data_IF_519042371037
#
_entry.id   IF_519042371037
#
_cell.length_a   1.000
_cell.length_b   1.000
_cell.length_c   1.000
_cell.angle_alpha   90.00
_cell.angle_beta   90.00
_cell.angle_gamma   90.00
#
_symmetry.space_group_name_H-M   'P 1'
#
loop_
_entity.id
_entity.type
_entity.pdbx_description
1 polymer ?
#
# COMPACT_ATOMS: atom_id res chain seq x y z
N UNK A 1 17.74 -2.38 53.42
CA UNK A 1 17.41 -3.37 52.90
C UNK A 1 16.20 -3.25 51.88
N UNK A 2 16.37 -2.56 50.71
CA UNK A 2 15.53 -2.22 49.62
C UNK A 2 14.55 -3.18 49.17
N UNK A 3 13.37 -2.80 49.21
CA UNK A 3 11.86 -3.67 49.28
C UNK A 3 11.79 -3.20 47.69
N UNK A 4 11.82 -4.28 46.87
CA UNK A 4 12.11 -4.44 45.35
C UNK A 4 9.89 -5.09 45.05
N UNK A 5 9.52 -3.84 43.97
CA UNK A 5 7.77 -4.63 44.11
C UNK A 5 8.13 -5.59 43.40
N UNK A 6 7.28 -6.62 43.96
CA UNK A 6 7.33 -8.07 43.15
C UNK A 6 5.70 -7.73 42.03
N UNK A 7 5.97 -8.02 40.56
CA UNK A 7 5.19 -7.89 39.76
C UNK A 7 4.45 -8.95 39.81
N UNK A 8 3.10 -9.25 40.29
CA UNK A 8 1.97 -10.43 39.78
C UNK A 8 1.58 -9.86 38.47
N UNK A 9 1.67 -11.18 37.60
CA UNK A 9 0.60 -10.54 36.50
C UNK A 9 -0.48 -10.58 37.03
N UNK A 10 -1.01 -9.61 36.40
CA UNK A 10 -2.72 -9.16 36.40
C UNK A 10 -3.50 -9.89 35.52
N UNK A 11 -4.22 -11.02 36.24
CA UNK A 11 -5.29 -12.12 34.99
C UNK A 11 -5.90 -11.27 34.18
N UNK A 12 -5.46 -11.28 33.09
CA UNK A 12 -6.17 -10.82 31.78
C UNK A 12 -7.72 -11.79 31.57
N UNK A 13 -8.66 -11.25 31.98
CA UNK A 13 -9.78 -11.32 32.34
C UNK A 13 -10.94 -10.87 31.54
N UNK A 14 -10.29 -10.36 30.44
CA UNK A 14 -11.35 -9.58 29.25
C UNK A 14 -11.43 -10.46 28.09
N UNK A 15 -12.73 -10.73 27.87
CA UNK A 15 -13.10 -11.12 26.38
C UNK A 15 -12.79 -10.74 25.42
N UNK A 16 -11.59 -10.73 24.77
CA UNK A 16 -11.14 -10.31 23.41
C UNK A 16 -12.61 -10.99 22.04
N UNK A 17 -13.22 -10.32 21.93
CA UNK A 17 -14.05 -10.71 21.28
C UNK A 17 -13.55 -10.43 19.60
N UNK A 18 -13.18 -11.38 18.61
CA UNK A 18 -13.02 -11.38 17.34
C UNK A 18 -13.51 -10.18 16.60
N UNK A 19 -13.30 -8.80 16.44
CA UNK A 19 -14.22 -7.93 15.47
C UNK A 19 -14.10 -8.94 14.17
N UNK A 20 -13.14 -8.91 13.37
CA UNK A 20 -13.20 -9.61 11.87
C UNK A 20 -12.02 -10.24 11.65
N UNK A 21 -11.89 -10.89 10.80
CA UNK A 21 -10.17 -11.45 10.37
C UNK A 21 -10.36 -10.85 8.87
N UNK A 22 -9.08 -10.77 7.93
CA UNK A 22 -8.50 -11.04 6.48
C UNK A 22 -7.17 -11.24 5.95
N UNK A 23 -6.82 -11.05 4.94
CA UNK A 23 -6.00 -12.02 4.65
C UNK A 23 -4.85 -11.28 4.03
N UNK A 24 -3.58 -10.89 4.12
CA UNK A 24 -2.88 -10.71 3.71
C UNK A 24 -1.69 -11.09 3.00
N UNK A 25 -1.07 -11.06 1.44
CA UNK A 25 -0.31 -11.31 0.84
C UNK A 25 0.31 -10.41 -0.10
N UNK A 26 1.71 -9.91 -0.45
CA UNK A 26 2.42 -9.43 -0.98
C UNK A 26 3.66 -9.98 -1.59
N UNK A 27 3.98 -9.11 -3.19
CA UNK A 27 5.27 -9.96 -3.32
C UNK A 27 4.93 -11.12 -4.19
N UNK A 28 3.88 -11.17 -4.98
CA UNK A 28 4.04 -12.74 -5.41
C UNK A 28 5.15 -12.86 -6.31
N UNK A 29 5.45 -11.98 -7.22
CA UNK A 29 5.94 -12.09 -8.04
C UNK A 29 6.32 -12.75 -9.19
N UNK A 30 5.17 -13.69 -9.79
CA UNK A 30 5.29 -14.97 -10.23
C UNK A 30 5.76 -14.63 -11.62
N UNK A 31 6.59 -15.54 -12.01
CA UNK A 31 7.13 -15.55 -13.41
C UNK A 31 7.04 -17.22 -13.98
N UNK A 32 7.56 -17.67 -14.94
CA UNK A 32 7.69 -19.20 -15.47
C UNK A 32 9.23 -19.16 -15.42
N UNK A 33 9.98 -18.80 -14.42
CA UNK A 33 11.24 -18.35 -15.03
C UNK A 33 11.84 -19.51 -13.68
N UNK A 34 13.66 -20.13 -13.68
CA UNK A 34 14.47 -20.14 -12.88
C UNK A 34 14.21 -19.28 -11.85
N UNK A 35 14.63 -19.37 -10.37
CA UNK A 35 15.07 -18.71 -9.39
C UNK A 35 15.92 -18.40 -9.71
N UNK A 36 15.73 -16.57 -9.14
CA UNK A 36 16.60 -15.46 -9.40
C UNK A 36 17.25 -15.01 -8.57
N UNK A 37 17.98 -14.05 -8.59
CA UNK A 37 18.21 -12.41 -7.68
C UNK A 37 17.35 -11.48 -7.69
N UNK A 38 16.79 -10.56 -6.31
CA UNK A 38 16.77 -9.01 -6.47
C UNK A 38 18.36 -8.37 -7.30
N UNK A 39 17.10 -7.00 -7.29
CA UNK A 39 18.56 -6.21 -7.77
C UNK A 39 20.30 -5.86 -7.69
N UNK A 40 20.15 -6.49 -6.56
CA UNK A 40 21.34 -5.85 -5.36
C UNK A 40 22.21 -7.28 -5.19
N UNK A 41 21.81 -8.73 -6.36
CA UNK A 41 22.14 -9.67 -5.95
C UNK A 41 21.75 -10.21 -4.20
N UNK A 42 21.39 -9.96 -3.53
CA UNK A 42 21.77 -10.33 -2.21
C UNK A 42 20.17 -11.22 -1.54
N UNK A 43 18.91 -11.18 -2.54
CA UNK A 43 17.95 -11.97 -1.96
C UNK A 43 17.76 -12.69 -2.74
N UNK A 44 17.49 -14.30 -3.08
CA UNK A 44 16.71 -15.37 -3.73
C UNK A 44 15.55 -14.63 -3.36
N UNK A 45 14.72 -15.14 -5.64
CA UNK A 45 13.72 -14.76 -5.76
C UNK A 45 13.16 -16.20 -5.92
N UNK A 46 12.04 -16.72 -5.88
CA UNK A 46 11.85 -18.04 -6.03
C UNK A 46 10.55 -17.92 -7.06
N UNK A 47 10.76 -17.67 -8.51
CA UNK A 47 10.00 -17.08 -9.05
C UNK A 47 8.46 -18.21 -9.40
N UNK A 48 8.98 -19.51 -9.96
CA UNK A 48 7.45 -20.38 -9.92
C UNK A 48 7.06 -21.06 -8.75
N UNK A 49 8.26 -21.16 -7.98
CA UNK A 49 7.68 -21.43 -6.34
C UNK A 49 6.58 -20.52 -5.68
N UNK A 50 6.88 -19.40 -6.02
CA UNK A 50 5.40 -18.67 -5.56
C UNK A 50 4.19 -18.70 -5.78
N UNK A 51 3.66 -19.52 -6.95
CA UNK A 51 2.55 -19.87 -7.29
C UNK A 51 2.11 -20.92 -6.33
N UNK A 52 3.03 -22.29 -6.04
CA UNK A 52 2.62 -22.87 -4.99
C UNK A 52 2.28 -22.28 -3.54
N UNK A 53 3.29 -21.38 -3.33
CA UNK A 53 3.23 -20.23 -2.15
C UNK A 53 2.07 -19.36 -1.78
N UNK A 54 1.37 -19.08 -2.99
CA UNK A 54 0.20 -18.60 -2.98
C UNK A 54 -1.37 -19.83 -3.08
N UNK A 55 -0.99 -20.82 -3.82
CA UNK A 55 -1.80 -21.73 -3.43
C UNK A 55 -2.27 -22.15 -2.06
N UNK A 56 -1.19 -22.41 -1.52
CA UNK A 56 -1.14 -22.91 0.27
C UNK A 56 -1.69 -21.55 0.87
N UNK A 57 -1.61 -20.36 0.28
CA UNK A 57 -2.45 -19.60 1.44
C UNK A 57 -3.77 -19.30 1.01
N UNK A 58 -4.20 -19.54 -0.10
CA UNK A 58 -5.67 -20.04 -0.84
C UNK A 58 -6.16 -20.41 -0.12
N UNK A 59 -5.48 -22.08 0.12
CA UNK A 59 -6.11 -23.54 0.67
C UNK A 59 -6.01 -23.24 1.90
N UNK A 60 -5.30 -22.53 3.06
CA UNK A 60 -5.30 -22.07 3.97
C UNK A 60 -6.37 -21.35 4.44
N UNK A 61 -6.60 -19.92 4.30
CA UNK A 61 -7.66 -19.15 3.54
C UNK A 61 -8.85 -19.50 3.34
N UNK A 62 -9.01 -20.41 2.60
CA UNK A 62 -10.38 -21.61 1.96
C UNK A 62 -11.18 -22.35 3.21
N UNK A 63 -9.86 -22.71 4.36
CA UNK A 63 -9.74 -23.94 5.40
C UNK A 63 -10.44 -23.24 6.92
N UNK A 64 -9.73 -21.93 6.47
CA UNK A 64 -10.32 -21.08 8.30
C UNK A 64 -11.95 -21.02 8.44
N UNK A 65 -12.23 -21.37 9.26
CA UNK A 65 -13.32 -21.42 10.02
C UNK A 65 -14.04 -20.11 10.14
N UNK A 66 -13.06 -19.28 10.99
CA UNK A 66 -13.28 -17.80 11.08
C UNK A 66 -13.37 -16.75 9.58
N UNK A 67 -14.46 -16.66 8.99
CA UNK A 67 -15.03 -15.99 7.85
C UNK A 67 -14.09 -14.53 7.54
N UNK A 68 -13.24 -14.65 6.85
CA UNK A 68 -12.11 -13.98 6.31
C UNK A 68 -13.27 -12.89 5.60
N UNK A 69 -13.32 -11.81 6.10
CA UNK A 69 -14.01 -10.71 5.46
C UNK A 69 -13.65 -10.36 3.76
N UNK A 70 -12.50 -10.11 3.55
CA UNK A 70 -11.39 -10.01 2.30
C UNK A 70 -10.36 -10.37 2.46
N UNK A 71 -9.17 -10.00 1.19
CA UNK A 71 -7.96 -10.36 1.37
C UNK A 71 -7.35 -8.94 0.73
N UNK A 72 -6.56 -8.61 0.91
CA UNK A 72 -5.52 -7.71 0.76
C UNK A 72 -4.27 -8.01 0.01
N UNK A 73 -4.05 -8.20 -1.48
CA UNK A 73 -3.04 -8.40 -2.04
C UNK A 73 -2.14 -6.77 -2.30
N UNK A 74 -0.98 -7.07 -1.87
CA UNK A 74 -0.08 -5.33 -2.14
C UNK A 74 0.67 -5.06 -3.01
N UNK A 75 0.37 -5.33 -4.07
CA UNK A 75 0.90 -5.03 -5.10
C UNK A 75 2.17 -6.09 -5.52
N UNK A 76 2.86 -6.16 -6.71
CA UNK A 76 3.80 -6.99 -7.09
C UNK A 76 3.32 -8.72 -7.43
N UNK A 77 2.11 -8.34 -8.34
CA UNK A 77 1.81 -10.13 -8.27
C UNK A 77 2.33 -11.03 -9.54
N UNK A 78 3.08 -10.10 -10.15
CA UNK A 78 3.79 -10.91 -11.02
C UNK A 78 4.71 -10.36 -11.28
N UNK A 79 6.48 -10.99 -11.69
CA UNK A 79 7.30 -10.29 -12.15
C UNK A 79 7.36 -9.34 -13.00
N UNK A 80 8.53 -8.62 -13.05
CA UNK A 80 8.44 -7.49 -14.29
C UNK A 80 9.35 -8.66 -15.61
N UNK A 81 10.19 -9.49 -15.40
CA UNK A 81 10.40 -10.16 -16.34
C UNK A 81 9.65 -10.80 -17.35
N UNK A 82 8.23 -11.40 -17.22
CA UNK A 82 7.38 -11.41 -17.80
C UNK A 82 7.23 -10.40 -18.74
N UNK A 83 7.12 -9.24 -18.68
CA UNK A 83 7.02 -8.17 -20.08
C UNK A 83 8.19 -8.45 -20.84
N UNK A 84 9.24 -9.03 -19.95
CA UNK A 84 10.77 -8.46 -21.08
C UNK A 84 10.36 -10.05 -21.94
N UNK A 85 9.81 -11.14 -21.73
CA UNK A 85 9.50 -12.14 -22.31
C UNK A 85 8.25 -12.67 -22.88
N UNK A 86 7.53 -11.16 -23.12
CA UNK A 86 6.25 -11.58 -23.63
C UNK A 86 5.15 -12.30 -22.95
N UNK A 87 5.40 -12.53 -21.57
CA UNK A 87 4.19 -13.62 -20.77
C UNK A 87 3.36 -13.01 -19.57
N UNK A 88 3.34 -11.59 -20.11
CA UNK A 88 2.32 -10.84 -18.69
C UNK A 88 1.07 -11.34 -18.60
N UNK A 89 0.57 -11.30 -19.67
CA UNK A 89 -0.87 -12.00 -19.54
C UNK A 89 -1.07 -13.23 -18.91
N UNK A 90 -0.62 -14.34 -19.31
CA UNK A 90 -0.47 -15.35 -19.00
C UNK A 90 -0.32 -15.68 -17.57
N UNK A 91 1.16 -14.92 -17.01
CA UNK A 91 1.75 -14.95 -16.23
C UNK A 91 0.56 -14.85 -15.01
N UNK A 92 -0.13 -13.35 -15.00
CA UNK A 92 -1.46 -12.81 -14.56
C UNK A 92 -2.46 -13.79 -14.54
N UNK A 93 -2.97 -14.51 -15.19
CA UNK A 93 -3.82 -15.49 -15.66
C UNK A 93 -3.79 -16.71 -14.91
N UNK A 94 -2.16 -17.33 -14.85
CA UNK A 94 -1.86 -18.32 -13.89
C UNK A 94 -2.33 -17.90 -12.63
N UNK A 95 -1.71 -16.51 -12.01
CA UNK A 95 -1.87 -16.65 -10.37
C UNK A 95 -3.37 -15.89 -10.29
N UNK A 96 -4.35 -15.45 -11.12
CA UNK A 96 -5.70 -15.11 -10.96
C UNK A 96 -6.61 -16.28 -10.71
N UNK A 97 -6.19 -17.28 -11.83
CA UNK A 97 -7.14 -18.80 -11.67
C UNK A 97 -6.70 -19.17 -10.37
N UNK A 98 -5.76 -18.89 -9.17
CA UNK A 98 -5.35 -18.88 -8.01
C UNK A 98 -6.37 -18.68 -7.07
N UNK A 99 -6.30 -17.07 -6.99
CA UNK A 99 -7.04 -15.93 -6.38
C UNK A 99 -8.54 -16.36 -6.64
N UNK A 100 -9.14 -16.40 -7.74
CA UNK A 100 -10.26 -16.99 -8.19
C UNK A 100 -10.94 -17.81 -7.14
N UNK A 101 -9.78 -18.74 -6.71
CA UNK A 101 -11.07 -20.10 -5.48
C UNK A 101 -11.14 -19.55 -4.17
N UNK A 102 -10.65 -17.84 -4.03
CA UNK A 102 -11.19 -17.51 -2.91
C UNK A 102 -12.96 -16.97 -3.05
N UNK A 103 -13.78 -17.37 -2.49
CA UNK A 103 -15.12 -16.70 -2.50
C UNK A 103 -15.73 -15.54 -2.03
N UNK A 104 -14.55 -14.73 -1.30
CA UNK A 104 -14.68 -13.38 -0.84
C UNK A 104 -13.75 -12.53 -1.63
N UNK A 105 -13.76 -11.30 -1.55
CA UNK A 105 -13.04 -10.24 -1.71
C UNK A 105 -11.88 -9.85 -1.92
N UNK A 106 -11.27 -9.48 -3.15
CA UNK A 106 -9.81 -9.51 -2.63
C UNK A 106 -9.35 -8.17 -3.60
N UNK A 107 -8.72 -6.95 -2.64
CA UNK A 107 -8.68 -5.85 -3.25
C UNK A 107 -6.85 -5.80 -3.60
N UNK A 108 -6.53 -5.42 -4.71
CA UNK A 108 -5.71 -5.35 -5.44
C UNK A 108 -5.00 -3.83 -5.42
N UNK A 109 -3.73 -3.57 -4.84
CA UNK A 109 -3.01 -2.31 -5.08
C UNK A 109 -2.02 -2.64 -6.04
N UNK A 110 -1.61 -2.06 -6.74
CA UNK A 110 -0.60 -1.70 -8.06
C UNK A 110 1.12 -1.28 -7.29
N UNK A 111 1.84 -2.32 -7.94
CA UNK A 111 3.24 -2.14 -7.42
C UNK A 111 4.13 -1.34 -8.54
N UNK A 112 4.96 -1.62 -9.01
CA UNK A 112 6.27 -1.11 -10.17
C UNK A 112 5.88 -2.57 -10.91
N UNK A 113 5.70 -3.80 -10.28
CA UNK A 113 5.84 -4.39 -11.24
C UNK A 113 4.38 -4.89 -11.97
N UNK A 114 3.60 -4.40 -11.82
CA UNK A 114 2.39 -4.06 -12.61
C UNK A 114 2.29 -3.04 -13.61
N UNK A 115 3.02 -2.05 -13.23
CA UNK A 115 3.83 -0.78 -14.23
C UNK A 115 4.27 -1.12 -15.09
N UNK A 116 5.60 -2.12 -14.68
CA UNK A 116 6.57 -3.09 -15.94
C UNK A 116 5.77 -3.89 -16.72
N UNK A 117 4.50 -4.36 -16.29
CA UNK A 117 4.10 -5.22 -17.40
C UNK A 117 2.60 -4.73 -17.96
N UNK A 118 1.88 -3.53 -17.42
CA UNK A 118 0.77 -3.23 -18.28
C UNK A 118 0.82 -1.22 -18.24
N UNK A 119 0.16 -1.19 -19.39
CA UNK A 119 -0.27 0.53 -19.04
C UNK A 119 -1.75 0.43 -17.93
N UNK A 120 -1.91 1.87 -17.31
CA UNK A 120 -2.95 1.82 -16.59
C UNK A 120 -3.96 1.86 -17.33
N UNK A 121 -3.91 1.66 -18.37
CA UNK A 121 -5.45 1.76 -19.55
C UNK A 121 -5.58 0.03 -19.56
N UNK A 122 -4.81 -0.63 -19.34
CA UNK A 122 -5.02 -2.09 -19.16
C UNK A 122 -5.36 -2.77 -17.88
N UNK A 123 -4.64 -2.21 -16.91
CA UNK A 123 -5.15 -2.38 -15.25
C UNK A 123 -6.27 -1.78 -15.06
N UNK A 124 -6.80 -0.44 -15.35
CA UNK A 124 -8.22 -0.27 -14.88
C UNK A 124 -9.26 -0.91 -15.90
N UNK A 125 -8.80 -1.74 -16.92
CA UNK A 125 -9.89 -3.09 -17.46
C UNK A 125 -9.63 -4.11 -17.01
N UNK A 126 -8.83 -4.43 -15.87
CA UNK A 126 -8.10 -5.89 -15.62
C UNK A 126 -8.76 -6.41 -14.17
N UNK A 127 -8.92 -7.51 -14.33
CA UNK A 127 -9.35 -8.23 -13.00
C UNK A 127 -8.48 -7.40 -11.65
N UNK A 128 -7.19 -7.22 -11.90
CA UNK A 128 -6.56 -5.90 -10.82
C UNK A 128 -6.68 -4.99 -10.44
N UNK A 129 -8.74 -3.96 -11.32
CA UNK A 129 -8.81 -3.06 -10.79
C UNK A 129 -10.02 -3.46 -9.21
N UNK A 130 -10.18 -3.53 -8.66
CA UNK A 130 -10.86 -3.82 -7.20
C UNK A 130 -11.18 -2.38 -6.73
N UNK A 131 -11.51 -1.23 -7.50
CA UNK A 131 -11.91 -0.02 -7.46
C UNK A 131 -13.83 -0.15 -7.59
N UNK A 132 -14.29 -1.19 -8.19
CA UNK A 132 -15.97 -1.27 -7.47
C UNK A 132 -16.14 -2.03 -6.36
N UNK A 133 -15.07 -2.22 -5.33
CA UNK A 133 -15.67 -2.50 -4.20
C UNK A 133 -15.27 -1.12 -3.53
N UNK A 134 -15.30 -0.21 -4.05
CA UNK A 134 -15.57 0.86 -3.42
C UNK A 134 -16.58 1.34 -2.59
N UNK A 135 -17.11 1.86 -1.06
CA UNK A 135 -17.92 1.99 -0.60
C UNK A 135 -18.09 3.63 -1.12
N UNK A 136 -19.72 3.56 -1.79
CA UNK A 136 -20.40 4.87 -2.58
C UNK A 136 -20.59 5.36 -1.50
N UNK A 137 -20.45 6.69 -0.53
CA UNK A 137 -19.83 7.93 -0.01
C UNK A 137 -19.57 8.56 -0.68
N UNK A 138 -20.76 9.91 -0.72
CA UNK A 138 -20.79 11.10 -1.11
C UNK A 138 -19.43 11.96 -0.43
N UNK A 139 -18.47 11.55 -0.08
CA UNK A 139 -17.10 12.76 0.39
C UNK A 139 -17.42 13.74 -0.24
N UNK A 140 -17.73 14.94 -0.15
CA UNK A 140 -17.45 16.48 -0.36
C UNK A 140 -17.20 16.55 -2.25
N UNK A 141 -16.70 17.58 -2.34
CA UNK A 141 -16.60 17.95 -3.49
C UNK A 141 -15.55 17.53 -4.63
N UNK A 142 -14.92 16.73 -3.80
CA UNK A 142 -14.20 15.39 -5.12
C UNK A 142 -14.71 14.49 -5.49
N UNK A 143 -16.17 14.48 -6.03
CA UNK A 143 -17.00 13.91 -6.59
C UNK A 143 -15.82 13.21 -7.94
N UNK A 144 -14.94 12.08 -7.71
CA UNK A 144 -13.85 11.64 -8.52
C UNK A 144 -12.82 12.50 -9.13
N UNK A 145 -11.62 12.07 -8.95
CA UNK A 145 -10.85 12.98 -9.81
C UNK A 145 -10.86 12.20 -11.65
N UNK A 146 -12.31 11.46 -11.66
CA UNK A 146 -12.60 10.77 -12.83
C UNK A 146 -13.62 11.61 -13.65
N UNK A 147 -14.35 12.71 -12.86
CA UNK A 147 -15.57 13.46 -13.95
C UNK A 147 -14.83 14.92 -14.80
N UNK A 148 -13.97 15.02 -14.93
CA UNK A 148 -13.32 15.80 -15.28
C UNK A 148 -13.21 15.15 -16.94
N UNK A 149 -13.70 16.41 -18.07
CA UNK A 149 -14.11 15.99 -19.09
C UNK A 149 -12.88 15.99 -20.15
N UNK A 150 -11.97 15.01 -20.13
CA UNK A 150 -11.11 14.98 -21.25
C UNK A 150 -10.12 14.08 -20.19
N UNK A 151 -9.98 14.42 -19.27
CA UNK A 151 -9.04 13.37 -18.59
C UNK A 151 -8.81 12.06 -18.85
N UNK A 152 -7.64 11.77 -19.45
CA UNK A 152 -6.96 9.99 -19.69
C UNK A 152 -7.30 9.67 -18.59
N UNK A 153 -7.00 8.19 -18.92
CA UNK A 153 -6.59 7.13 -17.44
C UNK A 153 -5.51 7.09 -16.82
N UNK A 154 -4.70 7.61 -18.03
CA UNK A 154 -3.13 8.32 -17.34
C UNK A 154 -2.47 9.38 -16.38
N UNK A 155 -4.24 10.35 -16.39
CA UNK A 155 -4.09 11.41 -15.23
C UNK A 155 -4.53 11.06 -14.38
N UNK A 156 -5.33 9.89 -14.10
CA UNK A 156 -5.78 9.64 -12.84
C UNK A 156 -5.27 8.43 -11.85
N UNK A 157 -5.39 8.85 -10.68
CA UNK A 157 -4.09 7.75 -9.32
C UNK A 157 -6.08 6.64 -9.15
N UNK A 158 -5.28 5.56 -9.01
CA UNK A 158 -5.97 4.46 -8.72
C UNK A 158 -5.86 4.30 -6.88
N UNK A 159 -6.76 4.90 -6.34
CA UNK A 159 -7.22 4.91 -4.90
C UNK A 159 -8.81 4.97 -5.03
N UNK A 160 -8.66 4.58 -3.76
CA UNK A 160 -10.27 4.05 -3.24
C UNK A 160 -10.39 3.47 -1.68
N UNK A 161 -11.57 3.83 -0.85
CA UNK A 161 -11.50 3.42 0.44
C UNK A 161 -13.29 2.44 0.51
N UNK A 162 -12.79 1.41 1.43
CA UNK A 162 -14.15 0.68 1.67
C UNK A 162 -14.63 0.69 3.46
N UNK A 163 -15.24 0.08 4.06
CA UNK A 163 -15.99 -0.45 5.11
C UNK A 163 -16.26 -1.85 4.76
N UNK A 164 -15.62 -2.94 5.40
CA UNK A 164 -15.56 -4.23 5.39
C UNK A 164 -16.51 -4.38 6.96
N UNK A 165 -16.67 -3.63 7.73
CA UNK A 165 -17.39 -4.16 9.25
C UNK A 165 -17.59 -2.64 9.99
N UNK A 166 -19.01 -2.49 10.48
CA UNK A 166 -18.84 -1.07 10.90
C UNK A 166 -17.73 -0.63 12.09
N UNK A 167 -17.38 0.63 11.43
CA UNK A 167 -15.98 1.21 12.36
C UNK A 167 -14.63 1.08 11.94
N UNK A 168 -14.86 0.07 11.11
CA UNK A 168 -13.63 -0.08 10.15
C UNK A 168 -13.33 0.81 8.79
N UNK A 169 -12.06 1.55 8.34
CA UNK A 169 -11.92 1.81 7.36
C UNK A 169 -11.02 1.41 6.66
N UNK A 170 -10.84 0.87 5.47
CA UNK A 170 -10.03 0.60 4.78
C UNK A 170 -9.42 1.94 3.22
N UNK A 171 -8.57 2.18 3.30
CA UNK A 171 -8.23 3.45 2.29
C UNK A 171 -7.01 3.00 1.46
N UNK A 172 -6.75 2.51 0.44
CA UNK A 172 -5.90 1.71 -0.58
C UNK A 172 -5.40 3.01 -1.30
N UNK A 173 -3.92 3.39 -1.35
CA UNK A 173 -3.23 4.63 -2.08
C UNK A 173 -2.80 4.30 -3.37
N UNK A 174 -2.42 4.92 -4.31
CA UNK A 174 -1.92 4.82 -5.18
C UNK A 174 -0.33 5.40 -5.08
N UNK A 175 0.30 4.84 -4.24
CA UNK A 175 1.82 4.61 -4.66
C UNK A 175 2.36 5.23 -5.98
N UNK A 176 2.32 5.06 -7.09
CA UNK A 176 2.62 5.45 -8.46
C UNK A 176 1.84 6.57 -9.31
N UNK A 177 1.00 7.42 -8.38
CA UNK A 177 0.58 8.61 -8.64
C UNK A 177 1.07 9.37 -9.78
N UNK A 178 2.26 9.73 -8.99
CA UNK A 178 3.37 10.42 -9.17
C UNK A 178 4.84 9.42 -9.76
N UNK A 179 4.89 9.33 -10.98
CA UNK A 179 5.52 8.37 -10.98
C UNK A 179 6.29 8.29 -12.66
N UNK A 180 7.32 7.76 -13.28
CA UNK A 180 7.28 7.54 -14.35
C UNK A 180 7.38 6.44 -15.07
N UNK A 181 6.98 5.57 -14.06
CA UNK A 181 6.06 4.34 -14.38
C UNK A 181 4.71 4.34 -14.59
N UNK A 182 4.62 3.30 -15.72
CA UNK A 182 3.06 3.11 -16.17
C UNK A 182 2.27 4.48 -16.46
N UNK A 183 3.18 5.69 -16.90
CA UNK A 183 2.57 7.26 -17.43
C UNK A 183 2.85 7.51 -18.88
N UNK A 184 1.98 8.18 -19.77
CA UNK A 184 2.80 8.36 -20.69
C UNK A 184 3.80 9.53 -20.55
N UNK A 185 4.59 9.59 -21.83
CA UNK A 185 5.99 10.49 -21.57
C UNK A 185 5.45 11.88 -21.83
N UNK A 186 4.14 12.14 -22.56
CA UNK A 186 3.38 13.33 -22.91
C UNK A 186 2.40 13.92 -21.52
N UNK A 187 2.28 13.25 -20.33
CA UNK A 187 1.43 13.47 -19.49
C UNK A 187 2.32 14.60 -18.79
N UNK A 188 1.87 15.52 -18.09
CA UNK A 188 2.46 16.65 -17.33
C UNK A 188 2.70 15.84 -16.05
N UNK A 189 2.26 15.13 -15.46
CA UNK A 189 2.42 13.76 -13.96
C UNK A 189 3.87 12.85 -14.54
N UNK A 190 4.19 13.13 -16.00
CA UNK A 190 5.42 11.95 -16.29
C UNK A 190 6.23 13.19 -16.02
N UNK A 191 5.84 14.23 -16.70
CA UNK A 191 7.05 14.83 -17.00
C UNK A 191 7.86 15.73 -15.72
N UNK A 192 6.22 16.20 -14.39
CA UNK A 192 7.04 16.72 -13.91
C UNK A 192 7.67 15.49 -12.47
N UNK A 193 7.63 14.05 -12.70
CA UNK A 193 7.89 13.16 -11.87
C UNK A 193 9.44 12.83 -12.01
N UNK A 194 9.57 13.04 -13.69
CA UNK A 194 11.07 13.03 -13.96
C UNK A 194 12.10 14.13 -13.79
N UNK A 195 11.26 15.46 -14.31
CA UNK A 195 12.14 16.43 -14.08
C UNK A 195 12.58 16.12 -12.33
N UNK A 196 12.03 15.79 -11.07
CA UNK A 196 11.99 15.82 -9.85
C UNK A 196 12.94 14.27 -9.38
N UNK A 197 12.65 13.07 -10.17
CA UNK A 197 13.76 12.60 -10.11
C UNK A 197 15.09 12.52 -10.52
N UNK A 198 15.03 13.26 -11.63
CA UNK A 198 16.32 13.59 -12.62
C UNK A 198 17.49 14.86 -11.00
N UNK A 199 16.29 15.25 -10.42
CA UNK A 199 17.17 16.93 -9.96
C UNK A 199 17.64 15.69 -8.18
N UNK A 200 16.95 14.92 -8.17
CA UNK A 200 17.79 14.16 -6.86
C UNK A 200 18.09 12.84 -7.26
N UNK A 201 17.89 12.30 -8.23
CA UNK A 201 18.98 10.94 -8.33
C UNK A 201 19.70 11.40 -9.97
N UNK A 202 20.82 11.90 -9.89
CA UNK A 202 22.35 12.34 -10.85
C UNK A 202 22.56 10.71 -11.56
N UNK A 203 22.09 9.70 -11.01
CA UNK A 203 23.07 8.31 -11.72
C UNK A 203 22.24 7.65 -12.76
N UNK A 204 23.74 7.53 -13.55
CA UNK A 204 23.21 7.26 -15.13
C UNK A 204 21.63 6.08 -14.93
N UNK A 205 21.95 4.95 -14.02
CA UNK A 205 21.17 4.32 -13.85
C UNK A 205 20.28 4.61 -12.77
N UNK A 206 18.65 5.30 -13.26
CA UNK A 206 17.67 5.78 -12.08
C UNK A 206 17.55 5.01 -11.03
N UNK A 207 17.84 3.42 -10.96
CA UNK A 207 17.58 2.27 -10.38
C UNK A 207 18.30 2.33 -9.28
N UNK A 208 19.24 2.68 -8.75
CA UNK A 208 20.84 3.19 -8.58
C UNK A 208 20.16 4.52 -7.19
N UNK A 209 20.39 3.97 -5.73
CA UNK A 209 20.44 4.91 -4.75
C UNK A 209 21.78 5.07 -4.58
N UNK A 210 22.42 4.16 -4.72
CA UNK A 210 23.90 4.47 -4.79
C UNK A 210 24.48 6.35 -4.29
N UNK A 211 24.94 6.75 -3.51
CA UNK A 211 25.21 7.99 -3.48
C UNK A 211 24.30 8.76 -2.98
N UNK A 212 22.86 8.42 -3.52
CA UNK A 212 22.10 9.51 -3.43
C UNK A 212 21.60 9.84 -1.53
N UNK A 213 21.26 11.42 -1.59
CA UNK A 213 21.62 11.82 -0.12
C UNK A 213 19.90 11.38 0.49
N UNK A 214 19.28 10.96 -0.60
CA UNK A 214 17.73 10.31 -0.73
C UNK A 214 17.47 9.17 -1.22
N UNK A 215 17.45 8.06 -0.86
CA UNK A 215 17.79 6.86 -1.89
C UNK A 215 16.35 6.50 -2.14
N UNK A 216 15.30 6.83 -1.33
CA UNK A 216 13.93 6.60 -2.29
C UNK A 216 13.63 7.38 -3.59
N UNK A 217 14.31 8.36 -3.96
CA UNK A 217 14.26 8.74 -5.32
C UNK A 217 15.00 8.01 -6.96
N UNK A 218 14.36 7.25 -6.73
CA UNK A 218 15.01 6.09 -7.48
C UNK A 218 13.65 5.36 -8.63
N UNK A 219 13.54 4.75 -9.97
CA UNK A 219 13.05 4.74 -10.81
C UNK A 219 11.85 3.73 -10.65
N UNK A 220 12.04 2.70 -9.50
CA UNK A 220 11.02 1.80 -9.08
C UNK A 220 9.76 2.43 -8.37
N UNK A 221 10.15 3.45 -7.69
CA UNK A 221 9.65 4.33 -6.86
C UNK A 221 8.47 5.29 -7.48
N UNK A 222 8.00 6.00 -6.57
CA UNK A 222 6.83 6.82 -6.87
C UNK A 222 6.15 7.68 -5.91
N UNK A 223 5.44 8.60 -6.41
CA UNK A 223 4.71 9.42 -5.31
C UNK A 223 3.06 9.80 -5.10
N UNK A 224 2.71 10.36 -4.28
CA UNK A 224 1.42 10.82 -3.76
C UNK A 224 0.97 12.20 -5.08
N UNK A 225 0.37 12.38 -5.34
CA UNK A 225 -0.10 13.92 -5.82
C UNK A 225 -1.22 14.25 -5.02
N UNK A 226 -1.06 15.90 -4.84
CA UNK A 226 -1.53 16.49 -4.15
C UNK A 226 -3.15 16.35 -3.81
N UNK A 227 -3.75 16.35 -5.54
CA UNK A 227 -5.11 15.88 -5.62
C UNK A 227 -5.64 14.54 -5.04
N UNK A 228 -4.82 13.29 -5.01
CA UNK A 228 -4.95 11.95 -3.86
C UNK A 228 -4.43 12.66 -2.33
N UNK A 229 -3.41 13.42 -2.30
CA UNK A 229 -3.60 13.76 -0.77
C UNK A 229 -5.04 14.15 -0.51
N UNK A 230 -5.19 15.31 -0.83
CA UNK A 230 -6.19 16.22 -0.74
C UNK A 230 -7.87 15.28 -0.53
N UNK A 231 -7.98 14.37 -1.26
CA UNK A 231 -9.11 13.07 -1.30
C UNK A 231 -8.94 12.29 -0.12
N UNK A 232 -7.59 11.82 -0.02
CA UNK A 232 -6.82 10.94 1.39
C UNK A 232 -7.63 12.06 2.75
N UNK A 233 -7.11 12.71 2.66
CA UNK A 233 -7.35 14.03 3.62
C UNK A 233 -8.82 14.09 4.02
N UNK A 234 -10.08 14.47 3.03
CA UNK A 234 -11.61 14.39 3.24
C UNK A 234 -12.04 12.92 3.61
N UNK A 235 -11.77 11.89 3.46
CA UNK A 235 -11.52 10.40 3.63
C UNK A 235 -11.36 10.24 5.23
N UNK A 236 -10.41 10.80 5.49
CA UNK A 236 -9.73 10.54 6.98
C UNK A 236 -10.72 11.55 7.76
N UNK A 237 -10.90 13.23 7.10
CA UNK A 237 -12.15 13.35 8.03
C UNK A 237 -13.41 12.83 8.10
N UNK A 238 -13.88 12.32 7.57
CA UNK A 238 -14.75 11.20 7.22
C UNK A 238 -14.99 10.32 8.34
N UNK A 239 -13.63 9.52 8.33
CA UNK A 239 -13.36 8.37 9.17
C UNK A 239 -13.78 9.55 11.07
N UNK A 240 -12.77 10.46 11.69
CA UNK A 240 -12.98 10.75 11.99
C UNK A 240 -14.29 11.20 12.57
N UNK A 241 -15.13 12.27 12.06
CA UNK A 241 -16.49 12.21 12.23
C UNK A 241 -17.77 10.81 12.78
N UNK A 242 -17.08 10.21 11.86
CA UNK A 242 -18.07 8.55 12.00
C UNK A 242 -17.61 7.94 13.17
N UNK A 243 -15.87 8.22 13.93
CA UNK A 243 -15.36 7.41 14.62
C UNK A 243 -14.88 6.31 14.36
N UNK A 244 -14.42 6.01 13.09
CA UNK A 244 -13.41 4.86 12.34
C UNK A 244 -12.49 4.61 12.76
N UNK A 245 -12.04 3.23 12.98
CA UNK A 245 -10.81 2.87 13.03
C UNK A 245 -10.23 2.84 11.20
N UNK A 246 -8.58 3.83 11.21
CA UNK A 246 -8.72 3.78 9.86
C UNK A 246 -7.19 2.71 9.08
N UNK A 247 -7.21 1.56 8.64
CA UNK A 247 -6.32 1.29 8.06
C UNK A 247 -6.23 1.48 6.51
N UNK A 248 -4.66 2.17 6.33
CA UNK A 248 -4.31 2.74 5.15
C UNK A 248 -3.51 1.61 4.72
N UNK A 249 -3.63 1.10 3.28
CA UNK A 249 -2.78 0.04 2.70
C UNK A 249 -2.21 1.20 1.20
N UNK A 250 -0.57 0.59 1.11
CA UNK A 250 -0.02 1.30 0.12
C UNK A 250 1.04 0.34 -0.58
N UNK A 251 1.67 0.40 -1.99
CA UNK A 251 2.37 -0.42 -2.19
C UNK A 251 4.15 0.49 -1.45
N UNK A 252 4.97 -0.40 -1.17
CA UNK A 252 6.19 -0.21 -0.42
C UNK A 252 6.92 0.26 -1.51
N UNK A 253 7.42 1.67 -0.55
CA UNK A 253 8.18 2.42 -1.42
C UNK A 253 10.13 1.69 -0.38
N UNK A 254 11.06 1.26 -1.30
CA UNK A 254 12.66 0.90 -0.41
C UNK A 254 12.39 2.26 1.05
N UNK A 255 12.10 1.73 2.30
CA UNK A 255 12.62 2.09 3.24
C UNK A 255 14.02 2.32 3.72
N UNK A 256 15.03 2.70 3.73
CA UNK A 256 15.77 3.44 4.98
C UNK A 256 15.31 3.17 6.08
N UNK A 257 15.52 2.18 7.08
CA UNK A 257 15.55 1.61 8.11
C UNK A 257 14.97 2.52 9.01
N UNK A 258 13.95 3.01 9.34
CA UNK A 258 13.53 3.88 10.51
C UNK A 258 13.38 2.74 11.60
N UNK A 259 14.52 2.31 12.39
CA UNK A 259 14.71 1.95 13.71
C UNK A 259 13.06 2.20 14.72
N UNK A 260 12.16 1.40 14.42
CA UNK A 260 10.69 1.53 15.75
C UNK A 260 10.94 0.62 16.30
N UNK A 261 11.52 0.49 17.60
CA UNK A 261 11.94 -0.77 18.39
C UNK A 261 9.92 -1.04 18.60
N UNK A 262 10.11 -2.68 18.65
CA UNK A 262 8.84 -3.19 19.24
C UNK A 262 9.52 -5.15 20.08
N UNK A 263 8.87 -4.90 20.81
CA UNK A 263 9.06 -6.38 21.56
C UNK A 263 8.35 -7.12 20.73
N UNK A 264 8.79 -8.94 20.45
CA UNK A 264 7.92 -10.04 19.94
C UNK A 264 6.73 -10.41 21.24
N UNK A 265 5.82 -10.47 20.33
CA UNK A 265 4.67 -11.00 20.75
C UNK A 265 3.34 -10.68 19.98
N UNK A 266 2.68 -12.28 19.59
CA UNK A 266 1.18 -12.44 18.95
C UNK A 266 0.21 -11.74 19.12
N UNK A 267 -0.58 -10.37 18.23
CA UNK A 267 -1.24 -9.44 18.44
C UNK A 267 -2.73 -10.13 19.08
N UNK A 268 -2.79 -9.85 20.05
CA UNK A 268 -4.46 -9.68 20.43
C UNK A 268 -4.68 -8.57 20.78
N UNK A 269 -5.76 -8.31 20.28
CA UNK A 269 -6.40 -7.09 20.69
C UNK A 269 -7.43 -6.54 22.05
N UNK A 270 -6.66 -5.74 23.09
CA UNK A 270 -7.83 -5.22 24.07
C UNK A 270 -7.90 -3.78 24.29
N UNK A 271 -9.38 -3.87 25.06
CA UNK A 271 -10.18 -2.81 24.77
C UNK A 271 -10.54 -1.18 24.68
N UNK A 272 -11.04 -0.53 24.73
CA UNK A 272 -11.72 0.59 24.50
C UNK A 272 -10.94 1.84 25.80
N UNK A 273 -10.51 2.63 25.30
CA UNK A 273 -10.20 4.09 25.68
C UNK A 273 -10.23 5.13 25.40
N UNK A 274 -10.60 5.89 25.71
CA UNK A 274 -10.99 7.32 24.89
C UNK A 274 -10.29 8.27 24.28
N UNK A 275 -10.22 8.38 22.97
CA UNK A 275 -9.60 8.71 22.05
C UNK A 275 -8.04 9.36 21.97
N UNK A 276 -7.04 8.99 21.11
CA UNK A 276 -6.95 8.87 19.55
C UNK A 276 -7.12 7.22 19.13
N UNK A 277 -6.94 7.75 17.26
CA UNK A 277 -6.90 6.71 16.36
C UNK A 277 -5.93 5.98 16.29
N UNK A 278 -5.93 4.92 16.03
CA UNK A 278 -5.06 4.08 15.79
C UNK A 278 -5.01 3.76 14.03
N UNK A 279 -4.17 4.84 13.76
CA UNK A 279 -3.97 4.53 12.43
C UNK A 279 -2.70 3.90 12.44
N UNK A 280 -3.59 1.88 11.77
CA UNK A 280 -2.56 0.94 11.30
C UNK A 280 -2.23 1.47 9.65
N UNK A 281 -0.61 1.11 9.35
CA UNK A 281 -0.31 0.82 8.19
C UNK A 281 0.10 -0.60 7.68
N UNK A 282 -0.37 -1.34 6.44
CA UNK A 282 -0.60 -2.70 6.24
C UNK A 282 0.77 -2.19 5.49
N UNK A 283 2.14 -3.08 5.29
CA UNK A 283 3.27 -3.23 4.39
C UNK A 283 3.21 -4.84 3.83
N UNK A 284 4.38 -4.76 3.22
CA UNK A 284 4.60 -6.09 2.42
C UNK A 284 5.66 -6.97 3.06
N UNK A 285 6.54 -6.34 4.34
CA UNK A 285 7.29 -6.66 5.40
C UNK A 285 6.52 -6.71 6.66
N UNK A 286 6.09 -7.64 7.16
CA UNK A 286 5.26 -8.24 8.29
C UNK A 286 6.05 -7.70 9.53
N UNK A 287 5.29 -6.49 9.69
CA UNK A 287 5.21 -5.89 11.03
C UNK A 287 4.27 -5.05 11.16
N UNK A 288 3.41 -5.60 11.16
CA UNK A 288 2.05 -4.48 11.98
C UNK A 288 2.15 -4.50 13.60
N UNK A 289 3.22 -3.23 13.38
CA UNK A 289 2.77 -2.66 15.44
C UNK A 289 3.29 -1.04 14.95
N UNK A 290 3.10 0.14 14.87
CA UNK A 290 2.50 0.59 16.22
C UNK A 290 1.56 2.17 16.21
N UNK A 291 0.67 2.60 16.97
CA UNK A 291 -0.08 3.77 16.99
C UNK A 291 0.48 4.61 16.94
N UNK A 292 -0.11 6.33 16.20
CA UNK A 292 0.18 7.23 16.98
C UNK A 292 -0.71 8.93 16.50
N UNK A 293 -0.77 9.48 17.53
CA UNK A 293 -1.25 11.14 17.22
C UNK A 293 0.33 11.67 16.73
N UNK A 294 -0.21 12.15 15.02
CA UNK A 294 0.69 13.38 14.90
C UNK A 294 0.67 13.41 13.64
N UNK A 295 -1.01 13.45 12.98
CA UNK A 295 -1.33 14.04 11.85
C UNK A 295 -1.83 15.06 12.04
N UNK A 296 -3.15 15.51 13.09
CA UNK A 296 -3.26 16.81 13.29
C UNK A 296 -3.06 17.78 13.07
N UNK A 297 -1.85 17.72 13.70
CA UNK A 297 -1.09 19.14 14.15
C UNK A 297 -0.28 19.21 12.74
N UNK A 298 0.09 18.97 12.16
CA UNK A 298 0.83 18.65 10.57
C UNK A 298 -0.04 19.86 9.88
N UNK A 299 -1.43 19.40 9.87
CA UNK A 299 -2.28 20.33 8.27
C UNK A 299 -2.83 21.48 8.85
N UNK A 300 -2.99 21.79 10.17
CA UNK A 300 -3.21 23.11 10.55
C UNK A 300 -2.53 23.66 10.42
N UNK A 301 -1.28 23.69 10.44
CA UNK A 301 0.03 24.63 9.62
C UNK A 301 0.07 24.97 8.46
N UNK A 302 -0.73 23.80 7.62
CA UNK A 302 -0.73 23.70 6.09
C UNK A 302 -1.74 24.78 5.57
N UNK A 303 -2.37 25.67 6.04
CA UNK A 303 -3.61 26.45 5.78
C UNK A 303 -2.69 28.34 5.00
N UNK A 304 -1.51 28.04 5.50
CA UNK A 304 -0.78 29.19 5.09
C UNK A 304 0.29 28.79 3.70
N UNK A 305 -0.33 29.61 2.62
CA UNK A 305 0.37 29.14 1.04
C UNK A 305 2.20 29.22 1.22
N UNK A 306 2.63 28.03 0.73
CA UNK A 306 3.60 27.46 0.59
C UNK A 306 4.19 26.93 -0.89
N UNK A 307 5.05 26.75 -1.84
CA UNK A 307 5.31 25.84 -2.76
C UNK A 307 5.78 24.62 -2.77
N UNK A 308 5.02 23.78 -4.03
CA UNK A 308 5.19 22.29 -4.35
C UNK A 308 6.26 21.50 -3.72
N UNK A 309 7.81 22.59 -3.30
CA UNK A 309 8.87 21.52 -2.80
C UNK A 309 8.90 20.99 -1.54
N UNK A 310 7.85 21.55 -0.41
CA UNK A 310 7.52 21.11 0.17
C UNK A 310 6.98 20.09 1.00
N UNK A 311 6.14 19.69 -0.06
CA UNK A 311 4.91 18.30 0.10
C UNK A 311 5.47 16.93 0.30
N UNK A 312 6.76 17.21 -1.04
CA UNK A 312 7.92 15.51 -0.79
C UNK A 312 8.88 15.83 0.50
N UNK A 313 9.03 16.60 1.18
CA UNK A 313 10.42 17.11 1.72
C UNK A 313 9.68 17.05 3.57
N UNK A 314 8.30 16.91 3.32
CA UNK A 314 7.87 16.66 5.13
C UNK A 314 7.90 15.03 5.76
N UNK A 315 7.97 14.20 4.61
CA UNK A 315 7.79 12.61 4.85
C UNK A 315 9.57 12.75 5.65
N UNK A 316 9.98 13.46 5.33
CA UNK A 316 12.18 12.89 5.19
C UNK A 316 12.76 14.07 6.68
N UNK A 317 11.96 14.62 7.01
CA UNK A 317 12.89 15.18 8.09
C UNK A 317 12.02 14.95 9.61
N UNK A 318 11.88 13.75 9.98
CA UNK A 318 11.40 13.57 11.47
C UNK A 318 12.28 12.89 11.89
N UNK A 319 13.47 13.30 12.31
CA UNK A 319 14.72 12.34 13.43
C UNK A 319 15.53 11.15 12.27
#
# INVERSE_FOLDING_TARGET
MDETPTWRPGSLTGNSELCFSFGVIADIQYADLEDGYNFWGSRRRYYRHSLNLLQSAVDEWNKENSQLEFVLQLGDIIDGFNAQHKKSESALRRVMNKLKKLRIPIHHTWGNHELYNFTRDYLTQSELNSKSLEDQIFLGSAASGQDSPGATAEEHYYAYHFSPVPKFRFILLDAYDLSILGRDKSTQKYQDSLKLLKEKNPNENLNSPTGLAEPQFVEFNGGFSQAQLDWFNEVLTFSDTNQEKVVVVTFQFIQVLQRVFALLGIIKMPFLSSIPISVWCAFSQILMESTILLWKGLLKLHQRAMPLERCMSMMINWY
#
